data_IF_339139199798
#
_entry.id   IF_339139199798
#
_cell.length_a   1.000
_cell.length_b   1.000
_cell.length_c   1.000
_cell.angle_alpha   90.00
_cell.angle_beta   90.00
_cell.angle_gamma   90.00
#
_symmetry.space_group_name_H-M   'P 1'
#
loop_
_entity.id
_entity.type
_entity.pdbx_description
1 polymer ?
#
# COMPACT_ATOMS: atom_id res chain seq x y z
N UNK A 1 39.38 -52.31 19.22
CA UNK A 1 38.04 -53.11 19.62
C UNK A 1 36.77 -52.66 19.32
N UNK A 2 36.72 -52.38 18.04
CA UNK A 2 36.19 -53.61 16.79
C UNK A 2 34.76 -53.99 17.45
N UNK A 3 33.94 -53.50 16.50
CA UNK A 3 32.88 -53.90 15.75
C UNK A 3 31.92 -52.61 15.19
N UNK A 4 31.75 -52.60 13.88
CA UNK A 4 31.63 -53.13 13.06
C UNK A 4 30.13 -53.78 12.19
N UNK A 5 28.81 -53.16 11.97
CA UNK A 5 28.22 -53.96 10.81
C UNK A 5 27.29 -52.88 10.60
N UNK A 6 26.72 -52.37 9.45
CA UNK A 6 27.44 -52.62 8.19
C UNK A 6 26.44 -53.65 7.57
N UNK A 7 24.71 -53.22 6.96
CA UNK A 7 24.10 -53.80 5.88
C UNK A 7 23.12 -52.72 5.75
N UNK A 8 23.44 -52.12 4.86
CA UNK A 8 23.72 -52.12 2.66
C UNK A 8 22.22 -52.15 2.61
N UNK A 9 21.58 -51.14 1.40
CA UNK A 9 20.91 -50.66 0.60
C UNK A 9 20.40 -51.52 -0.52
N UNK A 10 18.81 -51.68 -0.57
CA UNK A 10 18.51 -51.98 -2.27
C UNK A 10 16.87 -51.30 -2.26
N UNK A 11 16.37 -50.99 -3.33
CA UNK A 11 16.32 -50.67 -4.42
C UNK A 11 15.22 -49.79 -4.97
N UNK A 12 15.98 -48.99 -6.08
CA UNK A 12 14.90 -48.62 -6.95
C UNK A 12 14.05 -49.75 -8.06
N UNK A 13 12.88 -49.36 -8.35
CA UNK A 13 12.37 -50.00 -9.73
C UNK A 13 11.73 -48.95 -10.30
N UNK A 14 11.75 -48.12 -11.61
CA UNK A 14 11.37 -48.63 -12.55
C UNK A 14 10.43 -48.15 -12.74
N UNK A 15 10.04 -46.87 -14.23
CA UNK A 15 9.44 -46.41 -15.08
C UNK A 15 8.18 -47.20 -16.01
N UNK A 16 7.03 -46.70 -16.14
CA UNK A 16 6.26 -46.98 -17.33
C UNK A 16 6.23 -45.21 -18.01
N UNK A 17 6.54 -44.65 -18.94
CA UNK A 17 6.63 -44.55 -19.61
C UNK A 17 5.25 -44.39 -20.51
N UNK A 18 4.76 -43.50 -20.85
CA UNK A 18 3.33 -43.74 -22.51
C UNK A 18 3.49 -42.09 -22.72
N UNK A 19 4.79 -41.79 -23.66
CA UNK A 19 4.31 -40.52 -24.13
C UNK A 19 2.98 -41.12 -25.66
N UNK A 20 2.15 -40.08 -26.07
CA UNK A 20 1.83 -39.79 -27.16
C UNK A 20 1.55 -38.53 -27.43
N UNK A 21 1.95 -37.61 -28.18
CA UNK A 21 1.68 -37.10 -29.27
C UNK A 21 0.89 -35.59 -29.29
N UNK A 22 1.15 -34.45 -29.39
CA UNK A 22 0.47 -33.20 -30.55
C UNK A 22 0.62 -33.04 -31.43
N UNK A 23 -0.55 -33.27 -31.93
CA UNK A 23 -0.73 -31.31 -32.38
C UNK A 23 -1.38 -30.43 -32.99
N UNK A 24 -1.04 -29.34 -33.18
CA UNK A 24 -1.80 -27.82 -33.12
C UNK A 24 -2.08 -27.46 -34.42
N UNK A 25 -2.86 -26.48 -35.13
CA UNK A 25 -4.60 -26.05 -35.95
C UNK A 25 -4.61 -26.63 -37.28
N UNK A 26 -5.57 -26.03 -37.44
CA UNK A 26 -5.64 -24.98 -38.67
C UNK A 26 -6.86 -24.25 -38.44
N UNK A 27 -6.73 -22.59 -39.29
CA UNK A 27 -7.64 -21.40 -39.29
C UNK A 27 -8.74 -21.45 -40.36
N UNK A 28 -9.67 -20.99 -39.83
CA UNK A 28 -10.37 -20.20 -41.20
C UNK A 28 -11.78 -19.73 -40.55
N UNK A 29 -11.85 -18.60 -40.49
CA UNK A 29 -12.60 -17.53 -41.50
C UNK A 29 -13.43 -17.76 -42.49
N UNK A 30 -14.62 -17.28 -41.80
CA UNK A 30 -16.19 -16.32 -42.74
C UNK A 30 -16.82 -16.45 -41.85
N UNK A 31 -17.57 -15.50 -41.68
CA UNK A 31 -17.86 -14.12 -42.62
C UNK A 31 -18.63 -13.49 -41.93
N UNK A 32 -18.76 -12.12 -41.54
CA UNK A 32 -20.02 -11.28 -41.09
C UNK A 32 -21.30 -11.24 -41.80
N UNK A 33 -22.60 -10.93 -40.88
CA UNK A 33 -22.58 -9.07 -40.89
C UNK A 33 -23.63 -8.38 -39.51
N UNK A 34 -23.48 -7.17 -39.38
CA UNK A 34 -24.33 -6.53 -38.91
C UNK A 34 -25.21 -6.72 -37.76
N UNK A 35 -25.11 -6.10 -36.50
CA UNK A 35 -25.68 -5.44 -36.24
C UNK A 35 -24.87 -4.33 -35.13
N UNK A 36 -24.41 -3.51 -35.18
CA UNK A 36 -23.75 -2.58 -34.27
C UNK A 36 -24.64 -1.20 -34.06
N UNK A 37 -24.94 -1.76 -32.53
CA UNK A 37 -25.49 -0.40 -31.63
C UNK A 37 -25.35 0.99 -31.98
N UNK A 38 -26.77 1.55 -32.13
CA UNK A 38 -26.58 2.90 -32.07
C UNK A 38 -26.59 3.32 -30.75
N UNK A 39 -25.46 4.17 -30.21
CA UNK A 39 -25.39 5.53 -29.45
C UNK A 39 -24.73 6.37 -29.70
N UNK A 40 -25.70 7.31 -29.80
CA UNK A 40 -24.89 8.90 -30.02
C UNK A 40 -23.36 9.43 -28.98
N UNK A 41 -22.84 9.78 -29.44
CA UNK A 41 -22.28 11.57 -29.32
C UNK A 41 -21.30 12.18 -30.37
N UNK A 42 -21.38 12.70 -30.63
CA UNK A 42 -21.05 14.04 -31.76
C UNK A 42 -21.04 15.39 -31.41
N UNK A 43 -19.44 15.52 -30.76
CA UNK A 43 -18.79 17.06 -31.42
C UNK A 43 -19.77 17.92 -31.25
N UNK A 44 -19.42 19.02 -30.78
CA UNK A 44 -18.93 20.57 -30.66
C UNK A 44 -19.78 21.44 -31.33
N UNK A 45 -20.14 22.62 -30.74
CA UNK A 45 -20.25 23.63 -31.92
C UNK A 45 -19.57 24.81 -30.69
N UNK A 46 -18.90 25.56 -31.48
CA UNK A 46 -18.55 26.58 -30.91
C UNK A 46 -19.25 27.43 -32.07
N UNK A 47 -20.18 29.12 -31.25
CA UNK A 47 -20.14 30.34 -31.76
C UNK A 47 -20.38 31.49 -30.56
N UNK A 48 -19.41 32.09 -30.05
CA UNK A 48 -19.81 33.98 -30.82
C UNK A 48 -20.36 34.37 -30.49
N UNK A 49 -19.63 36.14 -29.67
CA UNK A 49 -20.44 37.06 -29.57
C UNK A 49 -19.06 38.21 -29.73
N UNK A 50 -19.01 39.23 -30.48
CA UNK A 50 -18.14 40.20 -30.69
C UNK A 50 -18.23 41.11 -29.46
N UNK A 51 -16.96 41.68 -29.89
CA UNK A 51 -17.28 43.22 -28.84
C UNK A 51 -15.50 43.80 -28.76
N UNK A 52 -15.54 44.64 -29.95
CA UNK A 52 -14.63 45.41 -30.08
C UNK A 52 -14.43 46.83 -29.44
N UNK A 53 -13.89 47.51 -28.58
CA UNK A 53 -13.58 48.45 -28.21
C UNK A 53 -12.09 48.67 -28.34
N UNK A 54 -11.85 50.08 -28.72
CA UNK A 54 -10.29 50.11 -29.36
C UNK A 54 -10.40 51.40 -27.95
N UNK A 55 -9.37 51.79 -27.24
CA UNK A 55 -8.98 53.18 -27.02
C UNK A 55 -7.50 53.12 -26.41
N UNK A 56 -6.83 53.86 -27.05
CA UNK A 56 -5.21 54.27 -26.69
C UNK A 56 -4.67 54.61 -25.49
N UNK A 57 -3.02 54.24 -25.86
CA UNK A 57 -2.09 54.74 -25.35
C UNK A 57 -2.16 55.61 -24.26
N UNK A 58 -0.87 55.22 -23.08
CA UNK A 58 -0.11 56.16 -22.56
C UNK A 58 1.42 55.31 -21.99
N UNK A 59 2.54 55.82 -22.16
CA UNK A 59 3.82 55.56 -21.48
C UNK A 59 3.46 55.64 -20.21
N UNK A 60 4.61 54.85 -19.87
CA UNK A 60 5.22 54.93 -18.15
C UNK A 60 5.59 54.02 -17.43
N UNK A 61 7.04 54.19 -16.82
CA UNK A 61 8.44 54.25 -16.71
C UNK A 61 8.43 52.63 -16.19
N UNK A 62 9.67 51.87 -16.59
CA UNK A 62 9.44 50.29 -15.55
C UNK A 62 9.64 50.66 -14.31
N UNK A 63 9.01 50.49 -13.47
CA UNK A 63 8.93 50.45 -12.09
C UNK A 63 9.80 49.54 -11.44
N UNK A 64 11.03 49.30 -11.09
CA UNK A 64 11.51 48.51 -10.49
C UNK A 64 11.05 47.81 -9.18
N UNK A 65 10.22 46.98 -8.67
CA UNK A 65 9.78 46.34 -7.75
C UNK A 65 10.67 45.55 -7.29
N UNK A 66 11.46 46.00 -6.64
CA UNK A 66 12.32 44.79 -5.80
C UNK A 66 11.30 44.64 -4.42
N UNK A 67 10.74 43.59 -5.25
CA UNK A 67 9.54 42.77 -4.55
C UNK A 67 10.66 41.52 -3.95
N UNK A 68 11.83 41.79 -3.14
CA UNK A 68 12.36 40.89 -2.28
C UNK A 68 11.26 40.23 -1.35
N UNK A 69 10.10 40.13 -1.65
CA UNK A 69 9.49 39.41 -0.86
C UNK A 69 10.14 37.63 -0.74
N UNK A 70 10.92 37.80 -0.06
CA UNK A 70 11.33 36.18 0.53
C UNK A 70 10.34 35.79 1.40
N UNK A 71 9.44 35.38 0.91
CA UNK A 71 7.99 34.63 1.48
C UNK A 71 8.89 33.69 2.73
N UNK A 72 9.15 34.43 4.05
CA UNK A 72 9.92 33.94 5.02
C UNK A 72 8.64 32.85 5.63
N UNK A 73 8.24 31.57 4.88
CA UNK A 73 7.70 30.41 5.50
C UNK A 73 8.60 29.87 6.14
N UNK A 74 9.32 30.47 7.45
CA UNK A 74 9.36 30.05 8.33
C UNK A 74 8.23 29.12 8.86
N UNK A 75 7.65 28.46 8.36
CA UNK A 75 7.28 26.55 9.22
C UNK A 75 6.30 26.93 10.67
N UNK A 76 5.54 27.06 10.34
CA UNK A 76 4.30 26.46 11.45
C UNK A 76 3.94 25.51 10.94
N UNK A 77 5.08 24.96 10.90
CA UNK A 77 4.83 23.42 11.36
C UNK A 77 5.13 23.23 13.17
N UNK A 78 3.80 22.98 13.51
CA UNK A 78 3.93 22.57 15.03
C UNK A 78 5.24 21.54 14.86
N UNK A 79 6.17 21.52 15.65
CA UNK A 79 7.44 21.06 16.09
C UNK A 79 6.51 20.49 17.11
N UNK A 80 5.97 19.36 17.15
CA UNK A 80 5.38 18.66 17.86
C UNK A 80 6.42 17.51 17.92
N UNK A 81 7.47 17.79 19.52
CA UNK A 81 7.96 17.10 19.48
C UNK A 81 8.25 15.73 19.77
N UNK A 82 9.51 15.46 19.32
CA UNK A 82 9.10 13.93 19.06
C UNK A 82 8.84 12.91 19.94
N UNK A 83 8.86 13.66 21.26
CA UNK A 83 7.90 12.55 22.32
C UNK A 83 6.56 12.11 22.34
N UNK A 84 6.01 13.73 21.26
CA UNK A 84 4.09 13.69 21.32
C UNK A 84 3.91 13.00 20.01
N UNK A 85 5.11 12.84 18.98
CA UNK A 85 4.70 12.30 18.15
C UNK A 85 4.79 10.51 18.33
N UNK A 86 5.70 9.84 19.48
CA UNK A 86 5.69 8.74 19.51
C UNK A 86 4.69 7.99 20.70
N UNK A 87 4.03 9.35 21.68
CA UNK A 87 3.14 9.54 22.48
C UNK A 87 1.51 8.65 22.08
N UNK A 88 1.97 9.78 20.28
CA UNK A 88 0.57 9.35 19.52
C UNK A 88 0.57 8.19 18.72
N UNK A 89 1.70 7.92 18.33
CA UNK A 89 1.59 6.25 17.47
C UNK A 89 1.08 5.32 18.07
N UNK A 90 1.81 5.52 19.44
CA UNK A 90 1.67 4.75 20.76
C UNK A 90 -0.02 4.05 20.92
N UNK A 91 -0.67 5.49 20.78
CA UNK A 91 -1.92 5.32 21.09
C UNK A 91 -2.69 4.51 19.47
N UNK A 92 -2.17 4.74 18.34
CA UNK A 92 -2.40 4.13 17.28
C UNK A 92 -2.31 2.71 16.86
N UNK A 93 -1.33 2.65 17.62
CA UNK A 93 -0.89 0.92 17.75
C UNK A 93 -1.60 0.31 18.43
N UNK A 94 -2.01 0.74 19.88
CA UNK A 94 -2.90 0.31 20.55
C UNK A 94 -4.46 0.08 19.87
N UNK A 95 -4.64 0.94 19.28
CA UNK A 95 -6.25 0.94 18.86
C UNK A 95 -6.29 -0.06 17.84
N UNK A 96 -4.67 -0.59 16.70
CA UNK A 96 -4.55 -1.35 15.88
C UNK A 96 -4.91 -2.73 16.73
N UNK A 97 -4.21 -2.64 18.00
CA UNK A 97 -4.20 -4.43 18.58
C UNK A 97 -5.77 -4.87 19.05
N UNK A 98 -6.39 -3.20 19.41
CA UNK A 98 -7.88 -3.86 20.08
C UNK A 98 -8.83 -4.07 19.04
N UNK A 99 -8.09 -4.00 17.74
CA UNK A 99 -8.92 -5.09 16.87
C UNK A 99 -8.97 -6.32 17.07
N UNK A 100 -8.58 -6.67 18.33
CA UNK A 100 -8.42 -8.31 18.41
C UNK A 100 -10.47 -8.87 18.54
N UNK A 101 -10.78 -7.82 19.62
CA UNK A 101 -11.87 -7.74 20.14
C UNK A 101 -12.92 -8.65 18.89
N UNK A 102 -12.85 -7.97 17.49
CA UNK A 102 -13.40 -8.13 16.70
C UNK A 102 -12.77 -9.77 15.93
N UNK A 103 -12.02 -10.30 16.22
CA UNK A 103 -11.61 -11.10 15.76
C UNK A 103 -11.81 -12.31 17.03
N UNK A 104 -12.04 -11.99 18.02
CA UNK A 104 -12.47 -13.10 19.13
C UNK A 104 -13.99 -13.34 18.87
N UNK A 105 -14.33 -12.30 18.76
CA UNK A 105 -16.09 -12.20 18.21
C UNK A 105 -16.38 -12.73 16.50
N UNK A 106 -15.65 -13.16 15.78
CA UNK A 106 -15.82 -13.64 14.50
C UNK A 106 -16.55 -12.48 14.03
N UNK A 107 -16.60 -11.63 14.11
CA UNK A 107 -17.03 -9.72 13.49
C UNK A 107 -16.50 -9.57 12.35
N UNK A 108 -16.03 -10.15 10.99
CA UNK A 108 -15.06 -9.93 9.77
C UNK A 108 -14.86 -8.74 9.58
N UNK A 109 -16.38 -8.04 9.44
CA UNK A 109 -16.72 -6.69 8.70
C UNK A 109 -16.25 -5.42 9.59
N UNK A 110 -16.67 -5.52 11.15
CA UNK A 110 -16.13 -4.67 11.71
C UNK A 110 -14.68 -4.57 12.28
N UNK A 111 -14.27 -6.29 12.07
CA UNK A 111 -12.72 -6.10 11.37
C UNK A 111 -11.82 -5.51 10.51
N UNK A 112 -12.17 -5.61 9.09
CA UNK A 112 -12.12 -4.85 8.17
C UNK A 112 -12.60 -3.38 8.55
N UNK A 113 -13.39 -2.97 8.53
CA UNK A 113 -13.44 -1.36 8.69
C UNK A 113 -12.66 -0.93 9.99
N UNK A 114 -12.13 -1.56 10.79
CA UNK A 114 -11.83 -0.94 12.33
C UNK A 114 -9.95 -1.07 11.87
N UNK A 115 -9.90 -1.98 11.26
CA UNK A 115 -8.29 -2.85 10.84
C UNK A 115 -7.60 -1.36 9.52
N UNK A 116 -9.09 -1.27 9.18
CA UNK A 116 -8.42 -0.23 7.73
C UNK A 116 -8.27 1.19 7.93
N UNK A 117 -8.81 1.41 9.16
CA UNK A 117 -9.07 2.88 10.04
C UNK A 117 -8.11 2.93 10.70
N UNK A 118 -7.79 2.50 11.30
CA UNK A 118 -6.71 2.15 12.77
C UNK A 118 -5.48 2.24 11.68
N UNK A 119 -5.25 1.24 11.01
CA UNK A 119 -4.25 0.92 10.24
C UNK A 119 -3.48 2.10 9.28
N UNK A 120 -4.30 3.24 8.86
CA UNK A 120 -4.36 4.63 8.14
C UNK A 120 -3.90 5.48 9.06
N UNK A 121 -4.32 5.88 10.49
CA UNK A 121 -3.96 6.55 11.18
C UNK A 121 -2.14 6.31 11.45
N UNK A 122 -1.88 5.35 11.97
CA UNK A 122 -0.61 5.05 12.20
C UNK A 122 0.50 4.69 11.26
N UNK A 123 0.28 4.82 9.63
CA UNK A 123 0.34 4.59 8.80
C UNK A 123 1.35 6.36 8.56
N UNK A 124 0.43 7.30 8.75
CA UNK A 124 0.71 8.64 8.48
C UNK A 124 1.70 8.91 9.68
N UNK A 125 1.59 8.55 11.19
CA UNK A 125 2.43 8.95 12.27
C UNK A 125 3.64 7.89 11.79
N UNK A 126 3.88 6.75 11.71
CA UNK A 126 5.08 5.81 11.42
C UNK A 126 6.00 6.60 11.03
N UNK A 127 5.95 6.68 9.14
CA UNK A 127 5.91 7.45 7.95
C UNK A 127 6.69 8.61 8.79
N UNK A 128 5.83 9.44 9.51
CA UNK A 128 6.48 10.99 9.39
C UNK A 128 8.05 10.67 11.08
N UNK A 129 7.58 9.67 12.01
CA UNK A 129 8.87 9.13 12.84
C UNK A 129 9.96 8.49 11.91
N UNK A 130 9.51 7.67 10.66
CA UNK A 130 10.48 7.30 9.83
C UNK A 130 11.27 8.45 9.40
N UNK A 131 10.54 9.38 8.90
CA UNK A 131 11.47 10.61 8.08
C UNK A 131 12.42 11.86 8.83
N UNK A 132 11.84 11.80 10.15
CA UNK A 132 12.50 12.23 11.19
C UNK A 132 13.67 11.82 11.75
N UNK A 133 14.37 10.67 11.99
CA UNK A 133 15.27 9.81 12.07
C UNK A 133 16.27 9.81 11.20
N UNK A 134 17.52 9.62 11.32
CA UNK A 134 18.80 10.20 10.81
C UNK A 134 18.98 8.56 10.17
N UNK A 135 19.78 8.80 8.78
CA UNK A 135 19.66 7.84 7.44
C UNK A 135 20.02 6.24 7.84
N UNK A 136 20.74 6.12 8.75
CA UNK A 136 21.42 5.01 9.06
C UNK A 136 20.61 3.81 9.87
N UNK A 137 19.15 4.78 10.42
CA UNK A 137 18.02 3.91 11.25
C UNK A 137 17.02 4.04 10.14
N UNK A 138 16.70 4.74 9.07
CA UNK A 138 16.16 4.40 8.09
C UNK A 138 15.75 3.75 7.08
N UNK A 139 16.58 3.07 6.99
CA UNK A 139 16.12 1.52 6.08
C UNK A 139 15.81 0.56 6.95
N UNK A 140 16.24 0.16 8.02
CA UNK A 140 15.47 -0.84 9.05
C UNK A 140 14.41 -0.70 9.31
N UNK A 141 14.03 0.63 10.28
CA UNK A 141 12.38 1.04 9.85
C UNK A 141 11.79 1.13 9.05
N UNK A 142 12.10 1.53 7.48
CA UNK A 142 11.58 0.74 6.66
C UNK A 142 11.02 -0.46 5.87
N UNK A 143 11.67 -1.19 6.26
CA UNK A 143 11.71 -2.72 5.83
C UNK A 143 10.36 -3.09 7.10
N UNK A 144 11.04 -2.66 8.83
CA UNK A 144 9.73 -2.88 9.66
C UNK A 144 8.64 -2.70 9.62
N UNK A 145 8.39 -1.22 8.98
CA UNK A 145 7.05 -0.48 8.38
C UNK A 145 6.26 -1.51 7.34
N UNK A 146 6.90 -1.52 5.89
CA UNK A 146 6.62 -2.45 5.37
C UNK A 146 6.25 -3.92 5.60
N UNK A 147 6.66 -4.83 6.36
CA UNK A 147 6.45 -5.69 7.18
C UNK A 147 5.64 -6.00 8.30
N UNK A 148 5.35 -4.63 8.48
CA UNK A 148 3.67 -4.48 9.61
C UNK A 148 2.53 -4.42 8.57
N UNK A 149 2.90 -3.17 7.57
CA UNK A 149 1.96 -2.87 6.96
C UNK A 149 1.12 -4.04 5.61
N UNK A 150 2.33 -5.00 5.21
CA UNK A 150 2.01 -5.85 4.22
C UNK A 150 0.97 -6.88 5.31
N UNK A 151 1.51 -7.33 6.49
CA UNK A 151 0.62 -8.38 7.86
C UNK A 151 -0.77 -7.81 7.92
N UNK A 152 -1.26 -6.31 8.15
CA UNK A 152 -2.06 -5.91 8.15
C UNK A 152 -2.87 -5.94 6.88
N UNK A 153 -2.43 -6.02 5.54
CA UNK A 153 -3.23 -5.93 4.23
C UNK A 153 -3.42 -7.86 4.19
N UNK A 154 -2.72 -8.47 4.44
CA UNK A 154 -2.72 -9.97 4.84
C UNK A 154 -4.16 -10.48 5.61
N UNK A 155 -4.03 -10.04 6.93
CA UNK A 155 -4.94 -10.05 7.87
C UNK A 155 -6.59 -9.64 7.11
N UNK A 156 -6.26 -8.36 6.61
CA UNK A 156 -7.80 -7.83 5.79
C UNK A 156 -8.26 -8.91 5.31
N UNK A 157 -7.40 -9.05 4.04
CA UNK A 157 -7.69 -10.45 3.00
C UNK A 157 -8.24 -12.13 3.36
N UNK A 158 -7.16 -12.26 5.16
CA UNK A 158 -7.76 -13.46 5.66
C UNK A 158 -9.57 -13.25 6.31
N UNK A 159 -9.38 -12.18 6.82
CA UNK A 159 -10.88 -11.70 7.00
C UNK A 159 -11.55 -11.50 5.88
N UNK A 160 -11.35 -10.80 4.63
CA UNK A 160 -12.72 -10.85 3.73
C UNK A 160 -12.81 -12.64 3.79
N UNK A 161 -11.84 -13.85 3.58
CA UNK A 161 -12.19 -15.22 3.51
C UNK A 161 -12.64 -15.93 4.78
N UNK A 162 -12.43 -15.34 5.46
CA UNK A 162 -13.04 -15.74 7.07
C UNK A 162 -12.03 -16.80 7.05
N UNK A 163 -10.84 -16.68 7.20
CA UNK A 163 -9.66 -17.80 7.42
C UNK A 163 -9.61 -17.75 8.88
N UNK A 164 -9.79 -18.16 9.82
CA UNK A 164 -9.51 -17.71 11.32
C UNK A 164 -7.96 -18.05 11.57
N UNK A 165 -7.56 -19.26 10.38
CA UNK A 165 -6.08 -19.23 10.97
C UNK A 165 -5.50 -18.40 10.61
N UNK A 166 -5.09 -17.72 9.25
CA UNK A 166 -4.88 -17.11 9.27
C UNK A 166 -4.58 -15.89 9.57
N UNK A 167 -5.77 -15.21 9.86
CA UNK A 167 -5.87 -14.33 10.54
C UNK A 167 -5.34 -13.95 11.61
N UNK A 168 -5.68 -15.24 12.83
CA UNK A 168 -4.72 -15.24 14.09
C UNK A 168 -2.90 -14.95 13.85
N UNK A 169 -2.40 -15.93 12.73
CA UNK A 169 -1.03 -15.94 12.25
C UNK A 169 -0.53 -14.39 11.68
N UNK A 170 -1.58 -13.50 11.55
CA UNK A 170 -0.91 -12.38 10.13
C UNK A 170 -0.96 -11.01 11.69
N UNK A 171 -2.50 -11.44 13.07
CA UNK A 171 -2.10 -10.61 13.88
C UNK A 171 -1.29 -10.67 15.16
N UNK A 172 -0.63 -12.24 14.76
CA UNK A 172 0.73 -12.55 15.79
C UNK A 172 2.00 -11.72 15.03
N UNK A 173 2.09 -11.67 13.53
CA UNK A 173 3.01 -11.01 12.99
C UNK A 173 3.14 -8.89 13.25
N UNK A 174 1.87 -9.09 13.00
CA UNK A 174 1.71 -7.49 13.18
C UNK A 174 1.82 -6.74 15.14
N UNK A 175 1.45 -7.51 15.96
CA UNK A 175 2.39 -7.37 17.47
C UNK A 175 3.19 -7.45 17.00
N UNK A 176 4.07 -8.52 16.59
CA UNK A 176 5.72 -8.61 17.01
C UNK A 176 6.47 -7.61 15.73
N UNK A 177 6.01 -7.50 14.73
CA UNK A 177 6.86 -5.92 14.10
C UNK A 177 6.25 -4.84 14.84
N UNK A 178 5.10 -4.51 15.60
CA UNK A 178 5.33 -3.24 16.94
C UNK A 178 6.09 -3.22 17.79
N UNK A 179 5.85 -4.23 18.60
CA UNK A 179 7.34 -4.87 19.18
C UNK A 179 8.52 -4.35 18.72
N UNK A 180 8.93 -4.96 17.55
CA UNK A 180 10.32 -4.35 17.18
C UNK A 180 10.12 -3.13 16.82
N UNK A 181 9.34 -2.04 16.31
CA UNK A 181 9.10 -1.05 15.65
C UNK A 181 9.27 -0.21 16.88
N UNK A 182 8.91 -0.32 17.88
CA UNK A 182 9.37 0.46 19.27
C UNK A 182 10.48 0.62 19.99
N UNK A 183 10.85 -1.16 20.20
CA UNK A 183 12.35 -0.94 20.37
C UNK A 183 13.22 -0.30 19.94
N UNK A 184 13.14 0.30 18.37
CA UNK A 184 13.81 0.94 17.89
C UNK A 184 13.85 2.48 17.68
N UNK A 185 12.54 2.90 18.18
CA UNK A 185 12.42 4.00 18.16
C UNK A 185 12.10 4.51 19.82
N UNK A 186 12.14 3.90 20.84
CA UNK A 186 12.20 4.14 22.22
C UNK A 186 13.51 4.39 22.42
#
# INVERSE_FOLDING_TARGET
MASRLAVQALSASLLSLAETTSPKPPKQQSQRPRAASSSSSSRRRLAATAGAIILASQLLPPVASSAAGTFDLQLMLPEKSSEEAEAVVRIHARNLLGVKRFIDAGAWRELQAALRSNASNLKQDLYAIIQARPTGQRSELRRLYSDLFNSVTSLDYAARDKDALQVQEHYGNIVSALDEIFSKIT
#
